data_IF_649161923524
#
_entry.id   IF_649161923524
#
_cell.length_a   1.000
_cell.length_b   1.000
_cell.length_c   1.000
_cell.angle_alpha   90.00
_cell.angle_beta   90.00
_cell.angle_gamma   90.00
#
_symmetry.space_group_name_H-M   'P 1'
#
loop_
_entity.id
_entity.type
_entity.pdbx_description
1 polymer ?
#
# COMPACT_ATOMS: atom_id res chain seq x y z
N UNK A 1 -6.08 3.31 -23.12
CA UNK A 1 -6.04 1.69 -23.20
C UNK A 1 -6.22 1.05 -21.89
N UNK A 2 -6.91 -0.08 -21.64
CA UNK A 2 -6.65 -0.94 -20.87
C UNK A 2 -5.23 -2.04 -20.29
N UNK A 3 -4.38 -1.75 -19.57
CA UNK A 3 -3.36 -2.30 -19.32
C UNK A 3 -3.45 -3.29 -18.24
N UNK A 4 -3.30 -4.46 -18.51
CA UNK A 4 -3.37 -6.17 -17.66
C UNK A 4 -2.07 -5.99 -17.56
N UNK A 5 -1.58 -6.10 -16.30
CA UNK A 5 -0.18 -5.49 -15.94
C UNK A 5 0.08 -6.59 -14.59
N UNK A 6 0.93 -7.41 -15.02
CA UNK A 6 1.52 -8.66 -14.43
C UNK A 6 2.68 -8.22 -13.61
N UNK A 7 3.22 -8.18 -12.58
CA UNK A 7 4.14 -7.15 -11.75
C UNK A 7 5.75 -8.16 -12.42
N UNK A 8 6.53 -7.93 -12.60
CA UNK A 8 7.77 -8.65 -12.73
C UNK A 8 8.89 -8.08 -11.84
N UNK A 9 8.52 -7.34 -10.81
CA UNK A 9 9.23 -6.48 -9.54
C UNK A 9 8.39 -5.86 -8.63
N UNK A 10 9.02 -6.48 -7.64
CA UNK A 10 7.81 -5.25 -6.53
C UNK A 10 9.12 -4.18 -5.93
N UNK A 11 8.72 -3.05 -5.65
CA UNK A 11 9.32 -1.84 -5.09
C UNK A 11 9.24 -1.54 -3.51
N UNK A 12 10.47 -1.39 -3.08
CA UNK A 12 9.89 -1.19 -1.41
C UNK A 12 10.48 0.55 -0.99
N UNK A 13 10.32 1.10 -2.26
CA UNK A 13 10.40 2.64 -1.67
C UNK A 13 9.72 3.48 -2.97
N UNK A 14 9.38 4.81 -2.63
CA UNK A 14 9.12 5.87 -3.74
C UNK A 14 9.98 6.32 -4.10
N UNK A 15 10.37 6.70 -5.84
CA UNK A 15 11.38 7.54 -6.04
C UNK A 15 11.28 7.13 -7.24
N UNK A 16 12.32 7.74 -8.38
CA UNK A 16 12.74 7.47 -9.80
C UNK A 16 12.85 5.99 -10.18
N UNK A 17 12.62 5.33 -9.43
CA UNK A 17 12.90 3.75 -9.97
C UNK A 17 12.68 3.51 -11.66
N UNK A 18 13.16 2.16 -11.69
CA UNK A 18 13.29 2.14 -13.43
C UNK A 18 11.50 2.23 -12.97
N UNK A 19 11.22 2.45 -14.30
CA UNK A 19 9.44 2.37 -14.65
C UNK A 19 9.01 0.60 -15.36
N UNK A 20 8.12 0.13 -14.67
CA UNK A 20 7.74 -0.89 -14.96
C UNK A 20 7.08 -1.22 -15.71
N UNK A 21 6.30 -0.25 -16.55
CA UNK A 21 5.13 0.54 -17.78
C UNK A 21 5.59 1.87 -18.13
N UNK A 22 5.53 2.35 -18.92
CA UNK A 22 5.09 3.62 -19.36
C UNK A 22 3.29 3.67 -19.90
N UNK A 23 3.06 4.76 -19.44
CA UNK A 23 1.49 4.43 -19.72
C UNK A 23 1.01 6.11 -20.02
N UNK A 24 -0.15 6.58 -20.99
CA UNK A 24 -0.84 7.72 -21.38
C UNK A 24 -1.26 8.60 -20.65
N UNK A 25 -1.73 9.46 -20.29
CA UNK A 25 -2.68 10.02 -20.05
C UNK A 25 -4.36 9.35 -19.77
N UNK A 26 -5.17 8.93 -19.18
CA UNK A 26 -6.25 8.54 -19.50
C UNK A 26 -6.48 6.78 -19.48
N UNK A 27 -5.37 6.42 -19.37
CA UNK A 27 -5.05 4.87 -18.95
C UNK A 27 -5.67 4.45 -17.80
N UNK A 28 -5.95 3.35 -18.05
CA UNK A 28 -6.58 2.22 -17.47
C UNK A 28 -5.39 0.85 -16.58
N UNK A 29 -5.03 0.89 -15.39
CA UNK A 29 -4.20 -0.23 -15.42
C UNK A 29 -4.88 -1.42 -14.42
N UNK A 30 -4.76 -2.75 -14.25
CA UNK A 30 -5.44 -3.13 -13.85
C UNK A 30 -4.41 -4.63 -13.20
N UNK A 31 -4.17 -5.19 -12.04
CA UNK A 31 -3.04 -5.71 -11.75
C UNK A 31 -3.53 -6.28 -10.33
N UNK A 32 -2.49 -7.12 -9.85
CA UNK A 32 -2.46 -7.79 -8.68
C UNK A 32 -1.37 -7.24 -7.54
N UNK A 33 -1.87 -7.12 -6.45
CA UNK A 33 -0.67 -6.74 -5.29
C UNK A 33 -0.72 -7.66 -4.65
N UNK A 34 0.49 -7.52 -3.38
CA UNK A 34 0.98 -8.61 -2.18
C UNK A 34 0.52 -7.96 -1.71
N UNK A 35 0.36 -8.62 -0.29
CA UNK A 35 -0.13 -8.14 0.96
C UNK A 35 1.77 -7.37 1.36
N UNK A 36 1.06 -6.52 2.82
CA UNK A 36 2.51 -5.86 3.37
C UNK A 36 3.49 -6.60 3.65
N UNK A 37 3.45 -8.14 2.99
CA UNK A 37 4.60 -9.20 3.90
C UNK A 37 5.27 -9.54 2.78
N UNK A 38 4.39 -9.21 1.52
CA UNK A 38 4.99 -10.18 0.07
C UNK A 38 4.48 -11.18 0.03
N UNK A 39 3.53 -11.68 0.44
CA UNK A 39 2.59 -12.77 -0.12
C UNK A 39 1.32 -12.63 -0.74
N UNK A 40 1.21 -13.60 -2.33
CA UNK A 40 0.53 -13.89 -2.76
C UNK A 40 -0.78 -14.17 -2.43
N UNK A 41 -1.83 -14.54 -3.71
CA UNK A 41 -3.49 -14.98 -3.39
C UNK A 41 -3.07 -16.51 -3.24
N UNK A 42 -1.44 -17.07 -3.14
CA UNK A 42 -1.79 -17.91 -2.91
C UNK A 42 -0.79 -18.29 -1.77
N UNK A 43 -0.34 -17.58 -0.94
CA UNK A 43 0.57 -17.27 0.45
C UNK A 43 2.03 -17.69 -0.15
N UNK A 44 2.28 -17.51 -1.61
CA UNK A 44 3.99 -17.86 -1.70
C UNK A 44 4.03 -16.31 -1.81
N UNK A 45 5.95 -16.38 -0.73
CA UNK A 45 5.87 -15.19 -0.89
C UNK A 45 6.66 -14.37 -2.38
N UNK A 46 6.84 -13.33 -2.29
CA UNK A 46 7.95 -12.56 -3.47
C UNK A 46 9.04 -13.22 -3.89
N UNK A 47 8.91 -13.77 -4.90
CA UNK A 47 10.73 -14.54 -5.48
C UNK A 47 11.74 -13.67 -4.96
N UNK A 48 12.60 -13.65 -4.84
CA UNK A 48 14.11 -12.79 -4.78
C UNK A 48 14.61 -12.01 -5.73
N UNK A 49 14.28 -12.84 -7.08
CA UNK A 49 14.61 -12.14 -8.42
C UNK A 49 13.72 -11.19 -8.52
N UNK A 50 12.44 -10.78 -8.09
CA UNK A 50 11.15 -10.09 -8.33
C UNK A 50 11.50 -9.15 -6.97
N UNK A 51 12.43 -8.98 -6.49
CA UNK A 51 12.52 -7.66 -5.28
C UNK A 51 13.56 -6.26 -6.03
N UNK A 52 13.08 -5.32 -5.16
CA UNK A 52 13.85 -4.16 -5.71
C UNK A 52 15.35 -4.27 -5.35
N UNK A 53 16.52 -4.73 -5.82
CA UNK A 53 17.97 -4.39 -5.51
C UNK A 53 18.67 -2.70 -6.04
N UNK A 54 19.24 -2.92 -5.45
CA UNK A 54 20.64 -2.08 -5.94
C UNK A 54 21.88 -1.51 -4.70
N UNK A 55 22.90 -2.34 -5.54
CA UNK A 55 24.76 -2.32 -5.15
C UNK A 55 24.55 -1.36 -3.79
N UNK A 56 24.97 -2.38 -2.97
CA UNK A 56 25.24 -1.60 -1.18
C UNK A 56 24.23 -1.24 -0.99
N UNK A 57 23.13 -1.51 -0.91
CA UNK A 57 21.20 -1.02 -0.18
C UNK A 57 20.97 -2.08 -0.24
N UNK A 58 20.65 -2.51 1.37
CA UNK A 58 19.75 -3.11 2.43
C UNK A 58 18.13 -2.61 2.19
N UNK A 59 17.32 -3.49 1.76
CA UNK A 59 15.53 -2.78 2.08
C UNK A 59 15.06 -2.88 3.21
N UNK A 60 14.53 -2.33 3.61
CA UNK A 60 13.20 -3.06 4.28
C UNK A 60 11.94 -3.05 3.43
N UNK A 61 11.94 -5.03 3.75
CA UNK A 61 10.94 -5.50 2.82
C UNK A 61 9.59 -5.18 3.29
N UNK A 62 9.55 -4.04 3.63
CA UNK A 62 7.87 -4.36 3.83
C UNK A 62 6.93 -3.05 2.98
N UNK A 63 5.52 -3.33 2.90
CA UNK A 63 4.82 -2.74 1.72
C UNK A 63 5.24 -2.52 0.71
N UNK A 64 5.20 -3.67 -0.04
CA UNK A 64 5.96 -3.95 -1.34
C UNK A 64 5.32 -3.33 -2.53
N UNK A 65 5.40 -2.29 -3.19
CA UNK A 65 4.74 -1.92 -4.25
C UNK A 65 4.57 -2.04 -6.21
N UNK A 66 3.62 -2.50 -6.64
CA UNK A 66 4.02 -2.73 -8.14
C UNK A 66 3.87 -1.51 -9.08
N UNK A 67 4.58 -1.01 -9.87
CA UNK A 67 4.87 0.00 -10.47
C UNK A 67 5.98 -0.09 -10.62
N UNK A 68 7.01 1.20 -10.21
CA UNK A 68 6.66 2.39 -10.60
C UNK A 68 5.84 2.10 -11.95
N UNK A 69 4.97 3.03 -12.24
CA UNK A 69 4.35 3.62 -14.00
C UNK A 69 4.30 5.00 -14.43
N UNK A 70 5.07 5.20 -15.26
CA UNK A 70 5.28 6.11 -15.90
C UNK A 70 4.66 7.00 -16.31
N UNK A 71 4.28 8.21 -16.44
CA UNK A 71 3.28 8.67 -17.05
C UNK A 71 3.66 9.72 -17.67
N UNK A 72 3.60 9.46 -19.02
CA UNK A 72 4.41 10.17 -20.11
C UNK A 72 4.23 11.64 -20.39
N UNK A 73 3.17 11.99 -20.53
CA UNK A 73 2.89 13.77 -20.28
C UNK A 73 2.82 14.52 -19.18
N UNK A 74 3.26 13.23 -17.74
CA UNK A 74 3.58 14.35 -16.66
C UNK A 74 4.38 15.01 -16.22
N UNK A 75 4.54 15.93 -15.98
CA UNK A 75 5.40 17.50 -16.00
C UNK A 75 5.16 17.91 -14.37
N UNK A 76 6.81 18.31 -13.67
CA UNK A 76 6.62 18.94 -12.42
C UNK A 76 5.42 20.11 -12.48
N UNK A 77 4.48 20.43 -11.58
CA UNK A 77 3.55 21.52 -11.65
C UNK A 77 2.20 21.45 -12.31
N UNK A 78 1.96 19.67 -12.56
CA UNK A 78 0.85 19.25 -12.62
C UNK A 78 0.62 18.34 -11.86
N UNK A 79 -0.82 17.31 -11.65
CA UNK A 79 -1.33 16.74 -10.44
C UNK A 79 -1.91 15.42 -11.74
N UNK A 80 -1.65 14.47 -10.63
CA UNK A 80 -2.38 13.43 -11.35
C UNK A 80 -3.40 12.86 -10.33
N UNK A 81 -4.15 12.71 -11.46
CA UNK A 81 -5.85 12.27 -10.84
C UNK A 81 -6.02 10.76 -10.95
N UNK A 82 -6.32 10.02 -9.68
CA UNK A 82 -6.20 8.33 -9.43
C UNK A 82 -7.51 8.08 -9.58
N UNK A 83 -8.51 8.03 -10.46
CA UNK A 83 -9.39 7.23 -9.92
C UNK A 83 -9.44 5.97 -9.64
N UNK A 84 -9.50 5.60 -8.34
CA UNK A 84 -9.88 4.02 -7.37
C UNK A 84 -10.79 2.91 -8.49
N UNK A 85 -11.07 2.11 -9.41
CA UNK A 85 -12.38 1.72 -10.19
C UNK A 85 -12.98 0.35 -9.40
N UNK A 86 -11.97 -0.23 -8.33
CA UNK A 86 -12.09 -1.19 -8.39
C UNK A 86 -10.96 -1.81 -7.33
N UNK A 87 -11.18 -2.70 -6.23
CA UNK A 87 -10.22 -3.08 -5.01
C UNK A 87 -11.09 -4.70 -4.54
N UNK A 88 -10.40 -5.77 -5.33
CA UNK A 88 -10.52 -6.85 -4.84
C UNK A 88 -10.12 -7.62 -4.34
N UNK A 89 -9.59 -8.41 -2.56
CA UNK A 89 -8.84 -9.15 -1.98
C UNK A 89 -9.34 -9.96 -3.09
N UNK A 90 -8.37 -10.82 -3.15
CA UNK A 90 -8.20 -11.80 -4.03
C UNK A 90 -7.75 -13.26 -3.22
N UNK A 91 -7.30 -13.62 -2.35
CA UNK A 91 -8.04 -14.68 -1.03
C UNK A 91 -8.75 -14.35 -0.06
N UNK A 92 -8.89 -15.63 0.69
CA UNK A 92 -10.29 -15.78 1.74
C UNK A 92 -9.43 -15.73 3.23
N UNK A 93 -8.12 -15.10 2.97
CA UNK A 93 -7.35 -14.61 4.48
C UNK A 93 -6.86 -13.58 4.47
N UNK A 94 -6.78 -12.94 5.85
CA UNK A 94 -6.02 -11.56 5.88
C UNK A 94 -5.45 -11.67 7.11
N UNK A 95 -4.21 -10.98 7.54
CA UNK A 95 -3.52 -10.98 8.50
C UNK A 95 -3.29 -9.57 9.64
N UNK A 96 -3.49 -9.71 10.93
CA UNK A 96 -3.08 -8.43 11.76
C UNK A 96 -1.97 -8.84 12.38
N UNK A 97 -1.03 -7.90 13.30
CA UNK A 97 -0.31 -8.55 13.95
C UNK A 97 0.35 -7.07 14.44
N UNK A 98 -0.43 -7.27 16.27
CA UNK A 98 0.91 -6.16 17.13
C UNK A 98 1.85 -7.10 17.49
N UNK A 99 3.10 -6.11 17.17
CA UNK A 99 4.37 -6.48 17.03
C UNK A 99 5.01 -5.37 18.23
N UNK A 100 6.33 -6.02 18.53
CA UNK A 100 7.19 -5.42 19.95
C UNK A 100 7.11 -4.03 19.60
N UNK A 101 7.30 -2.83 19.72
CA UNK A 101 7.99 -1.71 19.58
C UNK A 101 7.43 -0.98 17.85
N UNK A 102 6.69 -1.28 17.96
CA UNK A 102 5.57 -0.72 16.92
C UNK A 102 3.65 -0.72 16.98
N UNK A 103 3.08 0.52 16.63
CA UNK A 103 1.89 0.65 16.81
C UNK A 103 1.63 2.40 17.75
N UNK A 104 0.61 2.63 18.25
CA UNK A 104 0.41 3.52 18.90
C UNK A 104 0.47 3.52 20.79
N UNK A 105 0.18 2.44 20.91
CA UNK A 105 0.01 2.06 22.00
C UNK A 105 1.05 0.82 22.49
N UNK A 106 2.18 1.21 22.14
CA UNK A 106 3.23 0.97 22.59
C UNK A 106 4.66 2.20 22.03
N UNK A 107 5.49 1.53 22.87
CA UNK A 107 6.57 2.60 22.41
C UNK A 107 7.30 2.27 20.69
N UNK A 108 7.19 3.39 19.66
CA UNK A 108 7.26 3.14 18.36
C UNK A 108 8.35 3.81 17.31
N UNK A 109 9.79 3.85 17.82
CA UNK A 109 10.93 3.97 17.95
C UNK A 109 11.79 2.64 17.20
N UNK A 110 12.55 2.69 15.71
CA UNK A 110 13.42 1.94 15.40
C UNK A 110 14.75 2.23 16.12
N UNK A 111 15.10 1.38 16.92
CA UNK A 111 16.47 1.57 17.64
C UNK A 111 16.68 2.21 18.59
N UNK A 112 15.91 3.04 19.56
CA UNK A 112 15.18 3.94 20.35
C UNK A 112 14.46 3.55 21.77
N UNK A 113 15.00 3.31 22.71
CA UNK A 113 14.30 2.86 24.03
C UNK A 113 13.49 4.13 24.61
N UNK A 114 11.97 4.50 24.06
CA UNK A 114 11.53 5.51 24.35
C UNK A 114 10.53 5.31 26.39
N UNK A 115 10.25 3.81 26.64
CA UNK A 115 9.70 3.67 27.59
C UNK A 115 10.21 2.32 28.42
N UNK A 116 10.22 2.58 29.74
CA UNK A 116 10.92 1.49 30.16
C UNK A 116 10.21 0.32 30.18
N UNK A 117 8.58 0.57 30.18
CA UNK A 117 7.71 -0.65 30.14
C UNK A 117 8.41 -1.83 28.69
N UNK A 118 7.59 -3.08 29.90
CA UNK A 118 7.90 -4.07 28.98
C UNK A 118 6.70 -3.97 27.39
N UNK A 119 7.58 -4.06 26.35
CA UNK A 119 6.64 -3.95 25.23
C UNK A 119 5.78 -5.00 24.90
N UNK A 120 4.44 -5.20 24.69
CA UNK A 120 3.58 -5.54 23.81
C UNK A 120 3.63 -7.13 23.45
N UNK A 121 3.60 -8.12 23.68
CA UNK A 121 4.20 -9.48 23.15
C UNK A 121 3.29 -9.49 21.92
N UNK A 122 4.43 -10.46 20.81
CA UNK A 122 3.66 -10.41 19.53
C UNK A 122 2.46 -11.23 19.75
N UNK A 123 1.21 -10.68 19.05
CA UNK A 123 0.57 -11.59 18.73
C UNK A 123 -0.05 -11.34 17.11
N UNK A 124 -0.47 -12.78 16.68
CA UNK A 124 -0.74 -12.67 15.06
C UNK A 124 -2.34 -13.23 14.83
N UNK A 125 -2.85 -12.35 14.09
CA UNK A 125 -4.40 -12.79 14.07
C UNK A 125 -4.53 -13.20 12.41
N UNK A 126 -4.70 -14.03 12.59
CA UNK A 126 -5.52 -15.06 11.13
C UNK A 126 -6.59 -14.39 10.80
N UNK A 127 -7.33 -13.83 10.21
CA UNK A 127 -8.64 -13.38 9.74
C UNK A 127 -8.97 -14.56 8.63
N UNK A 128 -10.49 -14.91 8.52
CA UNK A 128 -11.16 -15.67 7.30
C UNK A 128 -11.71 -14.25 6.76
N UNK A 129 -11.48 -14.55 5.38
CA UNK A 129 -12.45 -13.45 4.61
C UNK A 129 -13.53 -13.86 4.03
N UNK A 130 -15.11 -13.72 4.52
CA UNK A 130 -16.06 -14.19 3.59
C UNK A 130 -16.43 -13.04 2.52
N UNK A 131 -15.54 -13.41 1.72
CA UNK A 131 -16.22 -12.28 0.39
C UNK A 131 -17.70 -12.06 -0.31
N UNK A 132 -18.19 -13.27 -0.07
CA UNK A 132 -19.50 -13.15 -0.55
C UNK A 132 -20.60 -12.09 0.56
N UNK A 133 -20.42 -12.42 1.39
CA UNK A 133 -20.97 -11.71 2.74
C UNK A 133 -20.03 -10.16 3.29
N UNK A 134 -18.88 -9.67 2.32
CA UNK A 134 -18.01 -8.52 2.22
C UNK A 134 -18.27 -8.38 3.81
N UNK A 135 -17.86 -9.65 4.54
CA UNK A 135 -16.63 -9.65 6.17
C UNK A 135 -15.99 -10.44 6.75
N UNK A 136 -15.15 -10.06 7.45
CA UNK A 136 -13.98 -10.44 7.60
C UNK A 136 -14.02 -10.88 9.53
N UNK A 137 -13.87 -12.16 9.98
CA UNK A 137 -13.75 -13.25 10.80
C UNK A 137 -12.46 -13.65 11.46
N UNK A 138 -12.76 -12.88 12.74
CA UNK A 138 -11.48 -13.53 13.52
C UNK A 138 -12.19 -14.10 15.14
N UNK A 139 -11.36 -15.67 14.93
CA UNK A 139 -11.58 -16.04 16.13
C UNK A 139 -10.80 -15.61 17.47
N UNK A 140 -11.60 -15.54 18.70
CA UNK A 140 -10.66 -14.70 19.78
C UNK A 140 -11.22 -16.01 20.94
N UNK A 141 -10.69 -16.58 20.82
CA UNK A 141 -10.26 -17.92 21.66
C UNK A 141 -10.36 -18.10 23.36
N UNK A 142 -9.27 -16.54 23.64
CA UNK A 142 -8.99 -16.45 24.46
C UNK A 142 -10.09 -15.07 25.04
N UNK A 143 -11.14 -14.68 24.30
CA UNK A 143 -11.69 -13.87 24.90
C UNK A 143 -13.33 -14.10 24.76
N UNK A 144 -14.39 -13.83 26.09
CA UNK A 144 -15.59 -14.45 26.28
C UNK A 144 -16.26 -13.57 24.94
N UNK A 145 -15.71 -12.78 24.05
CA UNK A 145 -16.47 -12.91 22.60
C UNK A 145 -16.36 -13.74 21.71
N UNK A 146 -15.59 -14.77 21.97
CA UNK A 146 -14.95 -16.08 21.38
C UNK A 146 -14.81 -15.81 19.59
N UNK A 147 -15.79 -14.75 19.11
CA UNK A 147 -15.60 -14.35 17.26
C UNK A 147 -16.04 -12.98 17.46
N UNK A 148 -15.59 -12.40 16.33
CA UNK A 148 -15.66 -10.63 15.73
C UNK A 148 -16.02 -10.97 14.24
N UNK A 149 -17.05 -10.35 13.86
CA UNK A 149 -17.41 -9.85 12.30
C UNK A 149 -17.03 -8.37 12.76
N UNK A 150 -16.33 -8.32 11.33
CA UNK A 150 -16.29 -6.83 10.99
C UNK A 150 -16.54 -6.69 9.49
N UNK A 151 -17.09 -5.59 8.88
CA UNK A 151 -17.21 -5.41 7.57
C UNK A 151 -15.85 -5.03 6.87
N UNK A 152 -15.98 -5.50 5.55
CA UNK A 152 -14.90 -5.11 4.45
C UNK A 152 -14.92 -3.78 4.34
N UNK A 153 -14.20 -3.12 3.74
CA UNK A 153 -13.95 -1.95 2.66
C UNK A 153 -12.82 -1.89 2.32
N UNK A 154 -12.44 -2.88 1.41
CA UNK A 154 -10.94 -2.40 0.86
C UNK A 154 -10.57 -1.20 0.25
N UNK A 155 -9.45 -1.09 0.72
CA UNK A 155 -8.71 0.50 0.37
C UNK A 155 -6.86 0.28 0.19
N UNK A 156 -6.21 1.02 -0.69
CA UNK A 156 -5.13 1.12 -0.56
C UNK A 156 -4.01 1.69 0.20
N UNK A 157 -3.25 1.43 1.03
CA UNK A 157 -2.62 1.68 2.60
C UNK A 157 -1.65 2.43 1.95
N UNK A 158 -0.86 2.13 0.87
CA UNK A 158 0.19 2.59 -0.08
C UNK A 158 -0.02 3.38 -1.22
N UNK A 159 0.22 4.49 -1.69
CA UNK A 159 -0.10 4.88 -3.00
C UNK A 159 0.63 6.30 -2.82
N UNK A 160 1.73 6.40 -4.06
CA UNK A 160 2.32 7.83 -4.08
C UNK A 160 3.13 7.78 -5.53
N UNK A 161 3.39 8.81 -5.36
CA UNK A 161 4.23 9.24 -6.54
C UNK A 161 6.05 9.25 -6.65
N UNK A 162 6.82 9.51 -6.86
CA UNK A 162 8.32 9.81 -6.59
C UNK A 162 8.14 11.21 -5.99
N UNK A 163 9.11 11.12 -4.66
CA UNK A 163 9.27 12.66 -4.47
C UNK A 163 9.75 14.21 -4.66
N UNK A 164 9.72 14.93 -4.13
CA UNK A 164 10.57 16.06 -4.79
C UNK A 164 12.01 15.95 -5.32
N UNK A 165 12.67 16.65 -5.93
CA UNK A 165 14.22 16.43 -6.26
C UNK A 165 14.70 15.14 -6.47
N UNK A 166 13.59 14.35 -6.75
CA UNK A 166 13.84 12.49 -7.04
C UNK A 166 14.62 11.91 -5.81
N UNK A 167 14.21 12.56 -4.77
CA UNK A 167 14.08 11.40 -3.60
C UNK A 167 13.67 9.69 -3.66
N UNK A 168 14.38 9.42 -2.65
CA UNK A 168 14.07 7.47 -2.72
C UNK A 168 13.47 7.81 -1.05
N UNK A 169 12.17 7.47 -0.46
CA UNK A 169 11.97 7.64 0.36
C UNK A 169 11.24 6.20 0.76
N UNK A 170 11.18 5.30 1.89
CA UNK A 170 10.89 3.96 2.02
C UNK A 170 9.02 3.54 1.85
N UNK A 171 9.16 2.62 1.40
CA UNK A 171 7.29 2.52 0.78
C UNK A 171 6.37 2.59 2.01
N UNK A 172 7.33 2.26 3.38
CA UNK A 172 6.41 2.57 4.75
C UNK A 172 6.30 4.03 5.62
N UNK A 173 6.55 5.27 4.56
CA UNK A 173 6.34 6.21 4.83
C UNK A 173 5.85 7.20 4.20
N UNK A 174 4.56 7.67 4.76
CA UNK A 174 3.66 8.58 3.98
C UNK A 174 4.94 9.91 4.32
N UNK A 175 4.40 11.19 2.77
CA UNK A 175 4.30 12.15 2.78
C UNK A 175 3.64 13.12 1.56
N UNK A 176 4.22 14.56 1.16
CA UNK A 176 3.64 14.91 0.19
C UNK A 176 3.57 14.08 -1.08
N UNK A 177 4.31 13.82 -1.41
CA UNK A 177 3.80 12.38 -2.52
C UNK A 177 3.14 11.38 -2.13
N UNK A 178 2.34 11.39 -1.12
CA UNK A 178 1.36 10.16 -1.06
C UNK A 178 2.09 9.15 0.30
N UNK A 179 2.39 7.88 -0.49
CA UNK A 179 2.95 7.26 0.00
C UNK A 179 1.88 6.03 1.18
N UNK A 180 3.03 5.59 2.13
CA UNK A 180 1.96 4.94 3.33
C UNK A 180 0.89 5.50 3.94
N UNK A 181 0.03 6.10 3.05
CA UNK A 181 -1.05 7.30 4.09
C UNK A 181 -2.18 6.17 4.98
N UNK A 182 -2.13 5.08 4.90
CA UNK A 182 -3.11 4.32 5.31
C UNK A 182 -4.30 4.97 5.59
N UNK A 183 -4.70 5.55 4.50
CA UNK A 183 -6.16 6.32 4.58
C UNK A 183 -7.18 5.87 4.20
N UNK A 184 -8.16 5.59 4.56
CA UNK A 184 -9.29 4.20 4.47
C UNK A 184 -10.22 4.97 3.08
N UNK A 185 -10.17 6.65 3.02
CA UNK A 185 -10.54 6.87 2.22
C UNK A 185 -10.02 7.00 0.48
N UNK A 186 -8.66 6.38 0.38
CA UNK A 186 -8.38 5.35 -0.96
C UNK A 186 -8.75 3.74 -1.57
N UNK A 187 -10.21 3.97 -1.10
CA UNK A 187 -10.92 2.93 -1.77
C UNK A 187 -11.79 2.74 -3.35
N UNK A 188 -12.65 1.78 -3.41
CA UNK A 188 -13.01 1.91 -4.59
C UNK A 188 -14.35 3.05 -4.42
N UNK A 189 -14.01 3.91 -5.67
CA UNK A 189 -15.10 5.31 -5.63
C UNK A 189 -14.32 6.24 -5.67
N UNK A 190 -13.24 6.51 -4.62
CA UNK A 190 -12.51 7.69 -4.53
C UNK A 190 -12.00 8.01 -5.74
N UNK A 191 -11.58 9.54 -6.28
CA UNK A 191 -10.37 10.09 -6.99
C UNK A 191 -9.14 10.68 -5.87
N UNK A 192 -7.69 10.16 -5.76
CA UNK A 192 -6.99 10.71 -5.17
C UNK A 192 -6.51 11.29 -6.28
N UNK A 193 -5.76 12.95 -5.71
CA UNK A 193 -4.90 13.21 -6.67
C UNK A 193 -3.74 13.47 -5.72
N UNK A 194 -2.41 13.56 -6.92
CA UNK A 194 -1.40 13.40 -6.67
C UNK A 194 -0.65 14.36 -6.89
N UNK A 195 0.25 15.05 -6.29
CA UNK A 195 1.34 16.18 -7.22
C UNK A 195 2.23 15.53 -8.08
N UNK A 196 2.74 16.24 -9.30
CA UNK A 196 3.72 15.59 -9.77
C UNK A 196 4.84 16.48 -9.28
N UNK A 197 6.03 15.87 -9.36
CA UNK A 197 7.09 16.48 -8.68
C UNK A 197 8.35 16.34 -9.79
N UNK A 198 8.02 15.47 -10.54
CA UNK A 198 9.69 14.97 -11.69
C UNK A 198 8.80 14.26 -12.65
N UNK A 199 9.75 14.65 -13.96
CA UNK A 199 8.94 14.08 -15.18
C UNK A 199 8.69 12.37 -15.12
N UNK A 200 7.30 12.32 -15.42
CA UNK A 200 6.62 10.88 -15.43
C UNK A 200 6.00 10.36 -14.23
N UNK A 201 6.00 11.41 -13.09
CA UNK A 201 5.91 11.28 -11.70
C UNK A 201 5.98 9.71 -11.00
N UNK A 202 6.21 8.84 -11.73
CA UNK A 202 6.71 7.45 -10.97
C UNK A 202 5.34 6.70 -10.34
N UNK A 203 4.21 6.72 -10.06
CA UNK A 203 3.40 6.15 -9.57
C UNK A 203 3.42 4.67 -9.06
N UNK A 204 3.47 4.66 -7.94
CA UNK A 204 3.24 3.27 -6.93
C UNK A 204 2.46 3.23 -6.42
N UNK A 205 1.61 1.83 -5.75
CA UNK A 205 0.55 1.75 -5.28
C UNK A 205 1.18 -0.09 -4.53
N UNK A 206 0.17 -0.37 -3.51
CA UNK A 206 0.29 -1.74 -2.72
C UNK A 206 -0.44 -1.32 -1.44
N UNK A 207 0.15 -2.41 -0.78
CA UNK A 207 -0.05 -2.21 0.74
C UNK A 207 -1.71 -2.37 0.77
N UNK A 208 -2.38 -3.58 0.13
CA UNK A 208 -4.06 -2.97 0.11
C UNK A 208 -4.65 -4.01 1.26
N UNK A 209 -5.53 -3.23 2.29
CA UNK A 209 -5.83 -3.59 3.48
C UNK A 209 -7.43 -3.94 2.73
N UNK A 210 -7.93 -5.26 3.77
CA UNK A 210 -9.77 -5.44 3.47
C UNK A 210 -10.71 -4.49 4.50
N UNK A 211 -10.06 -4.33 5.64
CA UNK A 211 -10.68 -3.40 6.35
C UNK A 211 -9.25 -2.56 7.60
N UNK A 212 -9.80 -1.85 7.75
CA UNK A 212 -9.05 -0.56 8.92
C UNK A 212 -9.63 0.22 9.75
N UNK A 213 -9.48 0.33 11.33
CA UNK A 213 -10.18 1.61 11.89
C UNK A 213 -9.06 2.61 11.45
N UNK A 214 -9.51 3.86 11.61
CA UNK A 214 -8.88 5.04 11.95
C UNK A 214 -7.64 5.20 12.70
N UNK A 215 -6.24 5.48 12.33
CA UNK A 215 -5.40 5.33 12.94
C UNK A 215 -4.68 4.88 13.27
N UNK A 216 -5.01 3.27 12.27
CA UNK A 216 -4.80 2.06 12.18
C UNK A 216 -3.37 1.79 13.69
N UNK A 217 -4.14 1.69 14.58
CA UNK A 217 -3.22 1.52 16.38
C UNK A 217 -2.54 0.75 16.98
N UNK A 218 -2.57 -0.62 16.12
CA UNK A 218 -1.88 -1.60 16.51
C UNK A 218 -0.56 -1.84 15.37
N UNK A 219 -0.50 -1.23 14.54
CA UNK A 219 0.23 -0.48 13.39
C UNK A 219 -0.05 -1.66 12.53
N UNK A 220 -1.07 -2.53 12.38
CA UNK A 220 -1.62 -3.02 11.10
C UNK A 220 -3.04 -3.26 10.63
N UNK A 221 -3.09 -3.57 9.63
CA UNK A 221 -4.43 -3.50 9.12
C UNK A 221 -5.19 -4.87 9.61
N UNK A 222 -5.98 -5.48 8.39
CA UNK A 222 -6.40 -6.24 7.74
C UNK A 222 -5.65 -6.84 6.22
N UNK A 223 -4.46 -7.42 6.58
CA UNK A 223 -3.79 -6.88 5.29
C UNK A 223 -3.55 -8.10 4.54
N UNK A 224 -3.99 -7.42 2.87
CA UNK A 224 -4.59 -8.71 1.92
C UNK A 224 -3.64 -8.33 0.59
N UNK A 225 -3.47 -9.47 -0.17
CA UNK A 225 -3.24 -9.45 -2.01
C UNK A 225 -4.83 -8.83 -2.01
N UNK A 226 -4.74 -8.40 -3.20
CA UNK A 226 -5.61 -7.72 -4.09
C UNK A 226 -5.51 -7.70 -5.49
N UNK A 227 -6.33 -8.06 -6.71
CA UNK A 227 -6.87 -7.23 -7.67
C UNK A 227 -6.80 -5.46 -7.73
N UNK A 228 -6.54 -4.64 -8.46
CA UNK A 228 -6.68 -3.12 -8.33
C UNK A 228 -6.95 -2.69 -9.53
N UNK A 229 -7.88 -1.90 -9.74
CA UNK A 229 -7.94 -1.16 -10.89
C UNK A 229 -7.63 0.49 -10.90
N UNK A 230 -7.01 1.20 -11.51
CA UNK A 230 -6.55 2.46 -11.35
C UNK A 230 -6.90 3.18 -12.57
N UNK A 231 -7.45 4.09 -12.99
CA UNK A 231 -7.70 5.05 -14.28
C UNK A 231 -6.71 5.88 -14.28
N UNK A 232 -6.10 6.66 -14.68
CA UNK A 232 -4.97 7.63 -14.09
C UNK A 232 -5.04 8.87 -15.43
N UNK A 233 -5.54 10.27 -14.90
CA UNK A 233 -5.37 11.23 -16.22
C UNK A 233 -4.34 12.51 -15.24
N UNK A 234 -3.97 12.89 -16.23
CA UNK A 234 -2.63 14.18 -15.74
C UNK A 234 -3.29 15.44 -15.98
N UNK A 235 -3.58 16.26 -14.96
CA UNK A 235 -4.21 17.46 -14.58
C UNK A 235 -3.18 18.44 -15.04
N UNK A 236 -3.35 19.21 -16.59
CA UNK A 236 -2.21 20.26 -16.17
C UNK A 236 -1.97 21.12 -15.88
N UNK A 237 -1.21 21.99 -15.36
CA UNK A 237 -0.93 23.49 -14.53
C UNK A 237 -1.94 23.39 -13.54
N UNK A 238 -1.92 22.24 -12.74
CA UNK A 238 -2.49 21.93 -11.33
C UNK A 238 -1.65 22.12 -10.27
N UNK A 239 -0.56 22.78 -10.06
CA UNK A 239 -0.06 22.73 -8.77
C UNK A 239 -0.75 22.63 -6.89
N UNK A 240 -0.49 21.25 -6.87
CA UNK A 240 -0.71 20.78 -5.24
C UNK A 240 0.33 20.46 -4.94
N UNK A 241 0.25 20.84 -3.27
CA UNK A 241 1.48 20.56 -2.32
C UNK A 241 1.43 19.22 -1.37
N UNK A 242 0.18 18.66 -1.14
CA UNK A 242 -0.50 17.18 -0.56
C UNK A 242 -1.49 16.92 -1.46
N UNK A 243 -1.74 15.61 -1.34
CA UNK A 243 -2.94 14.73 -1.99
C UNK A 243 -4.03 15.16 -1.61
#
# INVERSE_FOLDING_TARGET
>A
MIHRFKPLRYYFTFGPNEPALKIKSGDTIITTTVDARGFNEYLEPIPPEMKQKSEGVTFYEGNPLVGPFFVEDAEPGDALKIEIKNICPNRETAWSTIKPHFGSLTEEVPGRMLLLNEALPTRRFVWKLDLKRNIGILKLSESALQKVEVSLDPFIGSIGVAPPYGRVEPASTPGEYGGNMDCVETRQGTILYLPVFVPGAYLAFGDVHAAQGDGELCGTALEVSAEVTVKIDVIKDWTISWP
#
